data_IF_850866726504
#
_entry.id   IF_850866726504
#
_cell.length_a   1.000
_cell.length_b   1.000
_cell.length_c   1.000
_cell.angle_alpha   90.00
_cell.angle_beta   90.00
_cell.angle_gamma   90.00
#
_symmetry.space_group_name_H-M   'P 1'
#
loop_
_entity.id
_entity.type
_entity.pdbx_description
1 polymer ?
#
# COMPACT_ATOMS: atom_id res chain seq x y z
N UNK A 1 12.29 35.20 0.63
CA UNK A 1 10.87 35.47 0.76
C UNK A 1 11.18 33.72 0.10
N UNK A 2 11.26 32.89 1.13
CA UNK A 2 12.12 31.43 0.96
C UNK A 2 12.13 30.20 2.60
N UNK A 3 11.24 30.97 3.23
CA UNK A 3 10.95 29.92 4.40
C UNK A 3 9.70 29.17 3.66
N UNK A 4 8.84 28.85 2.79
CA UNK A 4 7.66 28.49 2.59
C UNK A 4 7.47 27.13 1.33
N UNK A 5 9.04 27.15 0.57
CA UNK A 5 8.87 26.23 -0.45
C UNK A 5 9.24 25.02 0.20
N UNK A 6 10.66 25.08 0.34
CA UNK A 6 11.03 24.17 1.18
C UNK A 6 10.43 23.41 2.33
N UNK A 7 9.82 24.29 3.34
CA UNK A 7 9.04 23.98 4.57
C UNK A 7 7.44 23.07 4.06
N UNK A 8 6.89 23.54 2.70
CA UNK A 8 6.06 22.97 2.10
C UNK A 8 6.33 21.58 1.47
N UNK A 9 7.32 21.39 1.46
CA UNK A 9 7.97 20.27 -0.14
C UNK A 9 7.77 18.92 1.62
N UNK A 10 8.62 19.34 2.70
CA UNK A 10 9.25 18.33 3.99
C UNK A 10 7.45 18.01 4.49
N UNK A 11 6.54 18.98 4.46
CA UNK A 11 4.98 18.63 4.78
C UNK A 11 4.35 17.56 3.90
N UNK A 12 4.41 17.65 2.36
CA UNK A 12 4.35 16.62 1.77
C UNK A 12 4.71 15.26 1.51
N UNK A 13 6.04 15.99 1.90
CA UNK A 13 7.10 14.38 1.59
C UNK A 13 6.51 13.56 2.98
N UNK A 14 6.33 14.09 4.39
CA UNK A 14 5.61 13.85 5.87
C UNK A 14 4.69 13.25 5.32
N UNK A 15 3.49 13.58 4.92
CA UNK A 15 1.94 13.52 4.56
C UNK A 15 1.70 12.46 3.34
N UNK A 16 2.73 12.63 2.33
CA UNK A 16 2.66 10.83 1.82
C UNK A 16 3.46 10.05 2.04
N UNK A 17 4.58 10.04 2.90
CA UNK A 17 4.70 8.94 3.80
C UNK A 17 3.86 8.72 5.13
N UNK A 18 3.23 9.03 5.45
CA UNK A 18 2.29 9.00 6.47
C UNK A 18 1.15 7.84 5.93
N UNK A 19 1.10 8.58 4.41
CA UNK A 19 0.33 7.88 3.75
C UNK A 19 0.42 6.73 3.16
N UNK A 20 1.25 6.67 2.67
CA UNK A 20 2.47 5.59 2.12
C UNK A 20 2.30 4.37 3.48
N UNK A 21 2.80 4.67 4.44
CA UNK A 21 2.70 3.71 5.84
C UNK A 21 1.32 3.37 6.35
N UNK A 22 0.48 4.30 6.19
CA UNK A 22 -0.67 4.18 6.69
C UNK A 22 -1.06 3.16 5.67
N UNK A 23 -1.15 3.18 4.20
CA UNK A 23 -2.02 2.34 2.87
C UNK A 23 -0.95 0.83 3.15
N UNK A 24 0.66 0.90 3.16
CA UNK A 24 1.06 -0.26 3.64
C UNK A 24 0.36 -0.82 4.91
N UNK A 25 0.43 -0.41 5.82
CA UNK A 25 -0.45 -0.86 6.98
C UNK A 25 -1.91 -1.74 6.83
N UNK A 26 -2.95 -0.87 5.74
CA UNK A 26 -3.82 -1.26 5.24
C UNK A 26 -3.76 -2.65 4.59
N UNK A 27 -2.78 -2.82 3.79
CA UNK A 27 -2.05 -3.49 2.76
C UNK A 27 -1.73 -4.87 3.51
N UNK A 28 -1.30 -4.86 4.50
CA UNK A 28 -0.77 -6.01 5.51
C UNK A 28 -1.62 -6.65 6.23
N UNK A 29 -3.07 -5.69 6.50
CA UNK A 29 -3.62 -6.17 7.07
C UNK A 29 -4.93 -6.78 6.58
N UNK A 30 -5.16 -6.51 4.94
CA UNK A 30 -5.36 -6.96 3.97
C UNK A 30 -5.15 -8.16 3.78
N UNK A 31 -3.86 -8.34 3.60
CA UNK A 31 -2.96 -9.59 3.24
C UNK A 31 -2.96 -10.67 4.32
N UNK A 32 -2.81 -10.35 5.53
CA UNK A 32 -3.36 -11.27 7.05
C UNK A 32 -4.94 -11.88 6.96
N UNK A 33 -5.70 -11.00 6.68
CA UNK A 33 -7.39 -11.32 6.39
C UNK A 33 -7.35 -11.85 5.38
N UNK A 34 -6.36 -11.91 3.58
CA UNK A 34 -7.13 -12.95 2.79
C UNK A 34 -6.78 -14.09 2.89
N UNK A 35 -8.33 -14.27 2.65
CA UNK A 35 -8.92 -15.70 2.35
C UNK A 35 -9.07 -16.19 1.34
N UNK A 36 -9.25 -17.14 1.16
CA UNK A 36 -9.60 -18.04 -0.63
C UNK A 36 -11.43 -18.43 0.19
N UNK A 37 -12.38 -18.16 -0.58
CA UNK A 37 -13.46 -18.28 -0.25
C UNK A 37 -13.87 -19.97 -0.92
N UNK A 38 -14.55 -20.63 -0.33
CA UNK A 38 -15.00 -21.78 -0.97
C UNK A 38 -15.68 -22.08 -2.22
N UNK A 39 -15.32 -22.24 -3.01
CA UNK A 39 -15.60 -22.43 -4.37
C UNK A 39 -14.69 -21.13 -5.58
N UNK A 40 -14.02 -20.68 -4.90
CA UNK A 40 -13.03 -19.91 -5.99
C UNK A 40 -11.75 -20.84 -6.77
N UNK A 41 -11.60 -20.58 -7.46
CA UNK A 41 -10.90 -21.17 -8.76
C UNK A 41 -9.40 -20.77 -7.94
N UNK A 42 -7.94 -22.02 -7.40
CA UNK A 42 -7.01 -21.67 -6.62
C UNK A 42 -5.92 -20.67 -7.39
N UNK A 43 -6.49 -20.84 -8.99
CA UNK A 43 -5.61 -20.22 -9.68
C UNK A 43 -5.96 -18.45 -10.12
N UNK A 44 -6.93 -18.51 -9.33
CA UNK A 44 -7.30 -16.51 -9.71
C UNK A 44 -7.25 -16.16 -8.23
N UNK A 45 -7.25 -17.13 -7.15
CA UNK A 45 -6.92 -16.38 -6.16
C UNK A 45 -5.54 -16.07 -5.92
N UNK A 46 -4.57 -17.13 -6.62
CA UNK A 46 -2.90 -16.78 -6.66
C UNK A 46 -2.19 -15.83 -7.46
N UNK A 47 -3.10 -15.64 -8.49
CA UNK A 47 -3.15 -14.46 -9.59
C UNK A 47 -3.39 -13.12 -8.66
N UNK A 48 -4.40 -12.87 -8.00
CA UNK A 48 -5.25 -11.81 -7.10
C UNK A 48 -3.80 -11.60 -5.62
N UNK A 49 -3.61 -12.95 -5.50
CA UNK A 49 -2.05 -12.93 -4.24
C UNK A 49 -1.08 -12.41 -5.15
N UNK A 50 -0.55 -12.45 -6.43
CA UNK A 50 1.20 -12.09 -6.59
C UNK A 50 0.41 -10.60 -7.15
N UNK A 51 -0.65 -10.05 -7.72
CA UNK A 51 -0.76 -8.80 -8.05
C UNK A 51 -0.88 -8.05 -6.79
N UNK A 52 -1.52 -8.61 -5.57
CA UNK A 52 -1.44 -7.63 -4.22
C UNK A 52 -0.20 -7.66 -3.75
N UNK A 53 0.61 -8.30 -4.02
CA UNK A 53 2.15 -8.75 -3.35
C UNK A 53 3.25 -7.37 -4.35
N UNK A 54 2.83 -7.29 -5.50
CA UNK A 54 3.13 -6.63 -6.50
C UNK A 54 2.80 -5.29 -6.41
N UNK A 55 2.15 -4.98 -5.81
CA UNK A 55 1.48 -3.59 -5.61
C UNK A 55 1.70 -3.01 -4.17
N UNK A 56 1.90 -4.37 -3.10
CA UNK A 56 2.70 -4.10 -1.80
C UNK A 56 4.18 -3.51 -2.32
N UNK A 57 4.95 -4.19 -3.02
CA UNK A 57 5.91 -3.62 -3.42
C UNK A 57 6.43 -2.55 -3.77
N UNK A 58 5.29 -1.93 -4.68
CA UNK A 58 5.60 -0.53 -5.61
C UNK A 58 5.51 0.54 -4.26
N UNK A 59 4.99 0.13 -3.36
CA UNK A 59 4.07 1.24 -2.21
C UNK A 59 5.68 1.30 -1.47
N UNK A 60 6.90 2.44 -2.30
CA UNK A 60 7.63 2.94 -1.75
C UNK A 60 7.62 4.05 -0.67
#
# INVERSE_FOLDING_TARGET
MEKTSSTLWKRLEILYATKSLANHLVLKQRLFTFRMNEGELLKDHISQFITFSNDLKNVK
#
